data_IF_591316979973
#
_entry.id   IF_591316979973
#
_cell.length_a   1.000
_cell.length_b   1.000
_cell.length_c   1.000
_cell.angle_alpha   90.00
_cell.angle_beta   90.00
_cell.angle_gamma   90.00
#
_symmetry.space_group_name_H-M   'P 1'
#
loop_
_entity.id
_entity.type
_entity.pdbx_description
1 polymer ?
#
# COMPACT_ATOMS: atom_id res chain seq x y z
N UNK A 1 -2.61 57.89 -70.11
CA UNK A 1 -4.41 56.73 -69.41
C UNK A 1 -3.61 55.62 -68.58
N UNK A 2 -3.01 56.44 -67.25
CA UNK A 2 -2.26 55.06 -66.54
C UNK A 2 -3.38 54.39 -65.35
N UNK A 3 -3.36 53.11 -65.46
CA UNK A 3 -4.62 51.87 -64.92
C UNK A 3 -3.68 51.74 -63.59
N UNK A 4 -3.86 52.08 -62.22
CA UNK A 4 -3.71 51.67 -61.37
C UNK A 4 -4.28 50.29 -61.00
N UNK A 5 -3.28 49.42 -60.60
CA UNK A 5 -3.40 48.01 -60.34
C UNK A 5 -4.06 48.14 -58.66
N UNK A 6 -5.31 47.88 -58.08
CA UNK A 6 -5.11 47.97 -57.08
C UNK A 6 -5.59 46.28 -56.26
N UNK A 7 -4.62 45.40 -55.44
CA UNK A 7 -4.38 44.35 -55.14
C UNK A 7 -4.93 44.36 -53.46
N UNK A 8 -6.19 43.96 -53.33
CA UNK A 8 -6.60 43.37 -52.43
C UNK A 8 -5.77 42.41 -51.62
N UNK A 9 -5.80 42.69 -50.63
CA UNK A 9 -4.42 41.55 -49.88
C UNK A 9 -6.00 40.72 -49.06
N UNK A 10 -6.40 39.83 -49.31
CA UNK A 10 -7.48 39.16 -47.82
C UNK A 10 -6.63 38.55 -46.95
N UNK A 11 -6.92 38.90 -46.16
CA UNK A 11 -6.08 38.41 -44.29
C UNK A 11 -7.20 37.36 -44.52
N UNK A 12 -6.13 36.05 -44.67
CA UNK A 12 -7.14 35.32 -43.88
C UNK A 12 -7.05 34.78 -42.71
N UNK A 13 -8.02 35.22 -42.00
CA UNK A 13 -7.81 34.63 -40.41
C UNK A 13 -7.92 33.57 -40.30
N UNK A 14 -6.54 32.44 -39.77
CA UNK A 14 -6.89 31.01 -39.54
C UNK A 14 -7.11 30.83 -38.33
N UNK A 15 -8.55 30.31 -37.76
CA UNK A 15 -9.29 30.57 -36.32
C UNK A 15 -7.63 29.65 -35.85
N UNK A 16 -7.29 30.10 -34.47
CA UNK A 16 -6.04 29.22 -34.12
C UNK A 16 -7.30 28.92 -32.72
N UNK A 17 -7.73 27.31 -33.24
CA UNK A 17 -8.35 26.46 -32.32
C UNK A 17 -6.88 26.21 -31.01
N UNK A 18 -7.39 27.06 -29.85
CA UNK A 18 -7.23 26.92 -28.78
C UNK A 18 -8.03 25.75 -28.22
N UNK A 19 -7.03 24.93 -28.69
CA UNK A 19 -7.00 23.66 -28.02
C UNK A 19 -6.48 23.43 -26.61
N UNK A 20 -7.88 23.28 -25.80
CA UNK A 20 -8.03 23.54 -24.60
C UNK A 20 -7.50 22.59 -23.89
N UNK A 21 -6.06 22.42 -24.43
CA UNK A 21 -5.30 20.82 -23.56
C UNK A 21 -5.33 21.04 -22.15
N UNK A 22 -6.85 20.27 -21.82
CA UNK A 22 -6.99 19.58 -20.29
C UNK A 22 -5.54 18.72 -20.09
N UNK A 23 -5.06 18.21 -18.74
CA UNK A 23 -4.05 17.77 -18.42
C UNK A 23 -4.67 15.87 -18.70
N UNK A 24 -3.05 15.16 -19.42
CA UNK A 24 -3.29 14.25 -19.38
C UNK A 24 -4.45 12.74 -18.51
N UNK A 25 -5.16 12.13 -19.39
CA UNK A 25 -6.31 11.85 -18.52
C UNK A 25 -7.44 12.17 -18.03
N UNK A 26 -7.53 13.46 -18.62
CA UNK A 26 -8.46 14.24 -17.86
C UNK A 26 -9.34 14.89 -18.96
N UNK A 27 -10.74 14.64 -19.19
CA UNK A 27 -11.67 15.64 -20.11
C UNK A 27 -12.89 16.10 -19.33
N UNK A 28 -13.77 16.72 -19.87
CA UNK A 28 -14.91 17.01 -19.02
C UNK A 28 -15.73 15.99 -17.99
N UNK A 29 -15.70 15.18 -18.70
CA UNK A 29 -16.66 14.05 -17.91
C UNK A 29 -15.48 12.74 -17.30
N UNK A 30 -14.73 12.43 -17.56
CA UNK A 30 -14.15 11.79 -17.14
C UNK A 30 -12.29 11.66 -16.36
N UNK A 31 -12.03 11.36 -15.64
CA UNK A 31 -10.42 11.45 -14.97
C UNK A 31 -9.71 9.79 -15.15
N UNK A 32 -9.02 9.56 -15.82
CA UNK A 32 -8.38 8.61 -15.95
C UNK A 32 -7.54 8.42 -14.83
N UNK A 33 -7.35 7.03 -14.00
CA UNK A 33 -5.87 6.81 -13.37
C UNK A 33 -5.30 5.40 -14.05
N UNK A 34 -4.19 5.02 -13.57
CA UNK A 34 -3.50 3.65 -13.61
C UNK A 34 -3.15 3.30 -12.29
N UNK A 35 -2.92 1.83 -12.27
CA UNK A 35 -2.25 1.69 -11.45
C UNK A 35 -1.43 0.03 -11.66
N UNK A 36 -0.69 -0.21 -10.89
CA UNK A 36 -0.61 -1.91 -10.93
C UNK A 36 -0.71 -2.75 -10.05
N UNK A 37 -1.44 -3.95 -10.06
CA UNK A 37 -1.73 -4.90 -8.78
C UNK A 37 -1.00 -5.96 -8.96
N UNK A 38 -0.99 -7.14 -8.05
CA UNK A 38 -0.16 -8.89 -8.39
C UNK A 38 -1.08 -9.50 -7.81
N UNK A 39 -2.09 -9.20 -9.78
CA UNK A 39 -3.21 -10.51 -9.51
C UNK A 39 -3.10 -12.01 -9.91
N UNK A 40 -1.50 -12.28 -10.46
CA UNK A 40 -1.34 -13.22 -10.00
C UNK A 40 0.33 -13.36 -9.22
N UNK A 41 0.67 -14.44 -9.40
CA UNK A 41 2.54 -14.43 -8.76
C UNK A 41 2.59 -14.82 -7.51
N UNK A 42 3.29 -14.46 -6.84
CA UNK A 42 4.42 -15.02 -5.16
C UNK A 42 3.25 -13.91 -4.23
N UNK A 43 2.46 -12.71 -4.55
CA UNK A 43 1.65 -12.02 -3.90
C UNK A 43 0.54 -11.83 -4.26
N UNK A 44 0.26 -12.69 -5.28
CA UNK A 44 -1.51 -12.64 -5.58
C UNK A 44 -2.25 -12.30 -4.51
N UNK A 45 -2.52 -12.52 -3.44
CA UNK A 45 -3.23 -12.08 -2.51
C UNK A 45 -3.75 -10.81 -2.22
N UNK A 46 -2.80 -9.53 -2.69
CA UNK A 46 -2.77 -8.32 -2.75
C UNK A 46 -3.66 -7.71 -4.12
N UNK A 47 -3.88 -8.85 -5.18
CA UNK A 47 -4.45 -8.65 -6.04
C UNK A 47 -6.21 -7.76 -6.11
N UNK A 48 -6.32 -8.19 -4.52
CA UNK A 48 -7.69 -7.65 -3.92
C UNK A 48 -7.93 -6.18 -3.75
N UNK A 49 -6.48 -5.68 -3.71
CA UNK A 49 -6.10 -4.46 -3.18
C UNK A 49 -7.22 -3.29 -4.45
N UNK A 50 -6.12 -3.81 -5.55
CA UNK A 50 -7.15 -3.21 -7.22
C UNK A 50 -8.42 -3.14 -7.08
N UNK A 51 -9.11 -4.56 -6.44
CA UNK A 51 -10.62 -4.58 -6.63
C UNK A 51 -11.39 -3.60 -5.92
N UNK A 52 -10.78 -3.98 -4.31
CA UNK A 52 -11.66 -2.84 -3.45
C UNK A 52 -11.63 -1.33 -4.17
N UNK A 53 -10.46 -1.00 -4.70
CA UNK A 53 -10.33 0.55 -4.90
C UNK A 53 -11.17 0.59 -6.23
N UNK A 54 -10.98 -0.44 -7.23
CA UNK A 54 -12.18 -0.56 -8.41
C UNK A 54 -13.28 -0.43 -7.57
N UNK A 55 -13.96 -1.12 -7.07
CA UNK A 55 -15.45 -1.39 -6.41
C UNK A 55 -15.29 0.78 -5.49
N UNK A 56 -15.19 0.76 -5.21
CA UNK A 56 -14.93 2.08 -4.46
C UNK A 56 -14.99 3.49 -5.22
N UNK A 57 -14.40 3.39 -6.31
CA UNK A 57 -14.39 4.52 -7.18
C UNK A 57 -15.82 4.43 -8.24
N UNK A 58 -16.25 3.11 -8.74
CA UNK A 58 -17.32 2.97 -9.12
C UNK A 58 -18.53 3.15 -8.29
N UNK A 59 -18.63 3.26 -6.83
CA UNK A 59 -19.01 3.64 -5.81
C UNK A 59 -19.75 5.35 -5.78
N UNK A 60 -18.29 5.78 -6.14
CA UNK A 60 -18.39 7.09 -5.81
C UNK A 60 -18.80 7.82 -7.49
N UNK A 61 -18.48 7.34 -8.90
CA UNK A 61 -19.17 7.45 -9.46
C UNK A 61 -20.70 7.43 -9.82
N UNK A 62 -21.11 6.37 -9.33
CA UNK A 62 -22.74 6.16 -9.03
C UNK A 62 -23.13 7.72 -8.16
N UNK A 63 -22.35 8.16 -7.35
CA UNK A 63 -23.09 9.11 -6.72
C UNK A 63 -22.71 10.74 -6.93
N UNK A 64 -22.62 10.42 -8.43
CA UNK A 64 -21.80 12.05 -9.09
C UNK A 64 -20.55 12.25 -9.41
N UNK A 65 -19.80 11.69 -8.90
CA UNK A 65 -18.06 11.35 -9.55
C UNK A 65 -17.39 12.52 -8.47
N UNK A 66 -16.41 12.94 -8.98
CA UNK A 66 -15.36 14.12 -8.54
C UNK A 66 -15.38 15.63 -9.12
N UNK A 67 -15.69 16.29 -8.74
CA UNK A 67 -15.87 17.82 -9.49
C UNK A 67 -16.66 17.75 -10.77
N UNK A 68 -17.75 16.23 -10.85
CA UNK A 68 -18.87 16.20 -12.26
C UNK A 68 -18.20 15.53 -13.07
N UNK A 69 -16.95 14.81 -12.92
CA UNK A 69 -16.49 13.62 -13.23
C UNK A 69 -16.30 12.50 -12.89
N UNK A 70 -16.39 11.31 -13.76
CA UNK A 70 -16.76 9.98 -13.59
C UNK A 70 -14.61 9.74 -13.27
N UNK A 71 -14.26 8.85 -12.43
CA UNK A 71 -12.96 8.10 -12.63
C UNK A 71 -13.13 6.80 -13.24
N UNK A 72 -12.27 6.76 -13.91
CA UNK A 72 -12.14 5.04 -14.54
C UNK A 72 -10.78 4.88 -14.03
N UNK A 73 -10.56 3.54 -13.72
CA UNK A 73 -9.03 3.41 -12.64
C UNK A 73 -8.91 2.26 -13.89
N UNK A 74 -7.31 1.85 -14.39
CA UNK A 74 -7.29 1.14 -15.15
C UNK A 74 -6.13 0.44 -13.91
N UNK A 75 -6.24 -0.93 -13.60
CA UNK A 75 -5.59 -1.80 -12.98
C UNK A 75 -4.45 -3.00 -13.56
N UNK A 76 -3.56 -2.84 -14.02
CA UNK A 76 -3.31 -4.48 -14.55
C UNK A 76 -2.16 -5.13 -13.74
N UNK A 77 -2.40 -6.33 -14.35
CA UNK A 77 -1.28 -7.41 -13.37
C UNK A 77 0.35 -7.11 -13.75
N UNK A 78 0.80 -6.99 -12.73
CA UNK A 78 1.96 -6.98 -12.77
C UNK A 78 2.87 -8.37 -12.02
N UNK A 79 1.80 -9.31 -11.30
CA UNK A 79 2.76 -10.20 -10.78
C UNK A 79 3.52 -10.57 -9.42
N UNK A 80 3.62 -9.34 -9.33
CA UNK A 80 4.82 -8.64 -8.09
C UNK A 80 6.14 -8.50 -8.88
N UNK A 81 6.52 -8.51 -10.07
CA UNK A 81 7.52 -8.33 -10.56
C UNK A 81 7.84 -6.81 -11.34
N UNK A 82 8.98 -5.91 -10.78
CA UNK A 82 9.47 -5.18 -11.16
C UNK A 82 9.64 -4.69 -12.46
N UNK A 83 10.52 -5.64 -13.29
CA UNK A 83 10.20 -5.02 -14.77
C UNK A 83 9.33 -5.06 -15.43
N UNK A 84 8.16 -6.36 -15.26
CA UNK A 84 6.39 -5.89 -15.44
C UNK A 84 5.97 -4.69 -15.25
N UNK A 85 6.32 -4.19 -13.79
CA UNK A 85 5.46 -3.42 -13.91
C UNK A 85 5.93 -1.63 -14.53
N UNK A 86 7.65 -1.95 -14.29
CA UNK A 86 7.89 -0.88 -15.73
C UNK A 86 7.19 -0.55 -16.45
N UNK A 87 7.10 -1.77 -17.15
CA UNK A 87 6.48 -2.40 -18.66
C UNK A 87 4.70 -1.81 -18.61
N UNK A 88 4.38 -2.43 -17.31
CA UNK A 88 2.92 -1.46 -17.68
C UNK A 88 2.75 -0.29 -17.26
N UNK A 89 3.27 0.14 -16.37
CA UNK A 89 3.37 2.11 -16.20
C UNK A 89 3.73 2.48 -17.21
N UNK A 90 4.79 2.41 -18.31
CA UNK A 90 4.98 3.09 -19.35
C UNK A 90 3.48 3.09 -20.08
N UNK A 91 3.34 1.27 -20.58
CA UNK A 91 1.85 2.10 -21.32
C UNK A 91 0.80 2.47 -21.01
N UNK A 92 0.36 2.33 -19.11
CA UNK A 92 -0.81 3.40 -18.92
C UNK A 92 0.01 4.96 -18.76
N UNK A 93 0.92 5.22 -18.79
CA UNK A 93 1.49 6.63 -19.47
C UNK A 93 1.73 6.94 -20.66
N UNK A 94 2.14 6.24 -21.83
CA UNK A 94 2.29 6.75 -23.37
C UNK A 94 1.02 5.73 -24.07
N UNK A 95 0.42 5.17 -23.94
CA UNK A 95 -0.40 4.75 -24.31
C UNK A 95 -1.95 5.24 -23.59
N UNK A 96 -2.45 5.24 -22.89
CA UNK A 96 -3.33 5.49 -21.93
C UNK A 96 -3.77 6.27 -21.76
N UNK A 97 -2.69 7.46 -21.98
CA UNK A 97 -2.28 8.64 -21.31
C UNK A 97 -3.29 8.83 -19.69
N UNK A 98 -3.01 8.04 -18.75
CA UNK A 98 -3.38 8.48 -17.38
C UNK A 98 -2.97 9.44 -16.59
N UNK A 99 -3.96 10.28 -16.08
CA UNK A 99 -3.36 11.52 -15.35
C UNK A 99 -2.30 11.10 -13.93
N UNK A 100 -2.34 9.81 -13.35
CA UNK A 100 -1.74 9.65 -12.62
C UNK A 100 -1.78 7.89 -12.13
N UNK A 101 -0.33 7.47 -11.68
CA UNK A 101 -0.16 6.30 -10.77
C UNK A 101 -0.59 5.89 -9.87
N UNK A 102 -1.59 5.05 -9.50
CA UNK A 102 -2.35 5.10 -8.05
C UNK A 102 -2.23 3.67 -7.42
N UNK A 103 -1.78 3.47 -6.34
CA UNK A 103 -1.57 2.70 -5.64
C UNK A 103 -0.53 1.11 -6.34
N UNK A 104 0.24 1.42 -6.49
CA UNK A 104 1.00 0.21 -7.35
C UNK A 104 1.53 -0.31 -5.95
N UNK A 105 1.38 -2.05 -5.98
CA UNK A 105 1.58 -2.48 -4.60
C UNK A 105 3.44 -3.14 -5.07
N UNK A 106 3.96 -3.40 -3.27
CA UNK A 106 5.18 -3.66 -3.35
C UNK A 106 6.04 -2.57 -3.86
N UNK A 107 7.32 -2.85 -2.65
CA UNK A 107 8.10 -1.70 -2.70
C UNK A 107 9.33 -1.73 -4.14
N UNK A 108 9.57 -2.85 -4.29
CA UNK A 108 10.86 -2.58 -5.83
C UNK A 108 9.58 -2.46 -6.56
N UNK A 109 8.62 -2.82 -7.28
CA UNK A 109 7.51 -2.34 -8.18
C UNK A 109 7.59 -1.05 -8.33
N UNK A 110 7.38 -0.07 -6.99
CA UNK A 110 7.44 0.96 -7.04
C UNK A 110 8.08 2.13 -7.27
N UNK A 111 9.69 1.17 -6.73
CA UNK A 111 10.67 1.94 -6.83
C UNK A 111 11.37 1.54 -8.06
N UNK A 112 11.61 0.47 -8.64
CA UNK A 112 11.46 0.78 -10.39
C UNK A 112 10.94 1.81 -11.28
N UNK A 113 9.89 2.39 -10.77
CA UNK A 113 9.26 3.09 -11.88
C UNK A 113 9.10 4.32 -11.41
N UNK A 114 9.88 4.97 -10.06
CA UNK A 114 9.70 6.19 -9.73
C UNK A 114 10.80 7.43 -10.29
N UNK A 115 11.92 7.02 -11.04
CA UNK A 115 12.52 8.06 -11.48
C UNK A 115 11.53 8.49 -12.83
N UNK A 116 11.57 7.69 -13.59
CA UNK A 116 10.61 7.31 -15.02
C UNK A 116 9.32 8.51 -14.57
N UNK A 117 8.76 8.04 -13.10
CA UNK A 117 7.27 8.93 -13.46
C UNK A 117 7.79 10.11 -12.69
N UNK A 118 8.93 10.62 -12.21
CA UNK A 118 9.11 11.99 -11.77
C UNK A 118 9.62 12.58 -12.29
N UNK A 119 10.54 11.98 -13.50
CA UNK A 119 10.99 12.90 -14.49
C UNK A 119 9.81 13.34 -15.62
N UNK A 120 8.76 12.35 -15.76
CA UNK A 120 7.93 12.87 -16.67
C UNK A 120 6.58 13.76 -15.82
N UNK A 121 6.85 13.85 -14.77
CA UNK A 121 5.95 14.86 -13.65
C UNK A 121 4.68 14.05 -13.90
N UNK A 122 4.29 12.87 -13.84
CA UNK A 122 2.88 11.82 -13.05
C UNK A 122 3.30 11.69 -11.75
N UNK A 123 1.88 12.03 -11.13
CA UNK A 123 2.23 11.50 -9.79
C UNK A 123 2.14 10.06 -9.45
N UNK A 124 2.69 9.26 -8.92
CA UNK A 124 2.62 8.22 -8.01
C UNK A 124 1.98 8.03 -7.27
N UNK A 125 1.03 8.31 -6.96
CA UNK A 125 0.38 8.69 -5.63
C UNK A 125 -0.21 6.86 -4.55
N UNK A 126 -0.20 7.03 -3.24
CA UNK A 126 -0.63 5.97 -2.18
C UNK A 126 -0.71 4.58 -2.81
N UNK A 127 1.25 4.71 -2.76
CA UNK A 127 1.67 3.14 -3.60
C UNK A 127 1.51 2.82 -1.89
N UNK A 128 1.40 0.81 -2.35
CA UNK A 128 1.51 -0.12 -1.16
C UNK A 128 2.80 0.15 -0.75
N UNK A 129 3.61 0.46 -0.13
CA UNK A 129 4.45 0.57 0.71
C UNK A 129 4.20 1.58 1.43
N UNK A 130 5.62 1.57 2.49
CA UNK A 130 6.00 2.11 3.84
C UNK A 130 7.99 2.28 3.71
N UNK A 131 8.10 1.88 2.92
CA UNK A 131 9.54 2.19 2.50
C UNK A 131 10.34 3.68 2.85
N UNK A 132 11.58 3.69 3.39
CA UNK A 132 12.50 4.95 3.61
C UNK A 132 12.61 5.64 2.15
N UNK A 133 12.91 4.42 1.18
CA UNK A 133 13.39 5.09 -0.09
C UNK A 133 12.35 5.95 -0.99
N UNK A 134 10.96 5.54 -0.34
CA UNK A 134 9.71 6.49 -1.04
C UNK A 134 9.60 7.59 0.02
N UNK A 135 9.42 6.89 1.67
CA UNK A 135 8.70 8.40 2.45
C UNK A 135 9.59 9.47 2.96
N UNK A 136 11.33 9.42 2.76
CA UNK A 136 11.94 10.10 2.85
C UNK A 136 12.43 10.97 1.36
N UNK A 137 12.50 10.34 0.33
CA UNK A 137 12.72 11.30 -0.97
C UNK A 137 12.11 12.13 -1.22
N UNK A 138 11.20 12.98 -0.48
CA UNK A 138 10.61 13.89 -0.82
C UNK A 138 10.99 15.10 -1.73
N UNK A 139 12.54 15.22 -1.28
CA UNK A 139 13.42 16.12 -1.79
C UNK A 139 13.68 15.79 -3.51
N UNK A 140 14.07 14.47 -3.19
CA UNK A 140 14.68 13.82 -4.89
C UNK A 140 13.08 13.87 -5.90
N UNK A 141 12.11 13.02 -5.41
CA UNK A 141 11.19 12.47 -6.22
C UNK A 141 10.03 12.83 -5.80
N UNK A 142 9.40 14.15 -5.33
CA UNK A 142 8.53 14.50 -4.85
C UNK A 142 7.31 14.29 -5.75
N UNK A 143 7.01 13.47 -6.70
CA UNK A 143 6.20 12.82 -7.26
C UNK A 143 5.53 11.60 -6.87
N UNK A 144 6.11 11.17 -6.16
CA UNK A 144 6.15 9.69 -5.39
C UNK A 144 5.57 9.49 -3.81
N UNK A 145 4.57 9.16 -3.71
CA UNK A 145 3.90 9.16 -2.04
C UNK A 145 3.53 7.37 -2.02
N UNK A 146 3.98 7.05 -0.50
CA UNK A 146 3.45 5.81 -0.19
C UNK A 146 1.94 6.11 0.53
N UNK A 147 1.80 4.58 0.82
CA UNK A 147 0.62 5.22 1.80
C UNK A 147 0.42 3.81 2.69
N UNK A 148 1.63 2.90 3.44
CA UNK A 148 1.69 1.86 4.50
C UNK A 148 2.81 3.35 5.67
N UNK A 149 1.71 2.63 6.57
CA UNK A 149 2.96 3.06 7.86
C UNK A 149 4.69 2.93 8.06
N UNK A 150 5.29 3.71 8.02
CA UNK A 150 6.74 3.35 7.99
C UNK A 150 7.54 2.08 8.24
N UNK A 151 8.08 1.37 7.50
CA UNK A 151 8.21 0.03 7.89
C UNK A 151 9.78 -0.14 8.80
N UNK A 152 10.21 1.21 8.80
CA UNK A 152 11.11 1.46 9.70
C UNK A 152 10.53 1.49 11.44
N UNK A 153 9.61 2.27 11.45
CA UNK A 153 8.39 2.38 12.43
C UNK A 153 8.26 1.08 12.76
N UNK A 154 8.01 0.24 11.82
CA UNK A 154 6.90 -1.01 12.11
C UNK A 154 7.57 -2.09 12.91
N UNK A 155 9.02 -2.15 12.22
CA UNK A 155 10.00 -2.87 12.62
C UNK A 155 10.40 -2.53 14.38
N UNK A 156 10.68 -1.23 14.54
CA UNK A 156 11.01 -0.41 15.53
C UNK A 156 9.70 -0.62 16.60
N UNK A 157 9.18 -0.75 16.37
CA UNK A 157 7.64 -0.96 17.59
C UNK A 157 7.92 -2.35 17.94
N UNK A 158 8.19 -3.35 16.77
CA UNK A 158 8.42 -4.86 17.53
C UNK A 158 9.61 -5.08 18.30
N UNK A 159 10.45 -4.15 17.38
CA UNK A 159 11.84 -4.50 18.48
C UNK A 159 11.73 -3.51 20.24
N UNK A 160 11.01 -2.57 20.53
CA UNK A 160 10.55 -2.06 21.32
C UNK A 160 9.86 -3.17 22.53
N UNK A 161 8.70 -3.45 21.81
CA UNK A 161 8.22 -4.46 22.24
C UNK A 161 8.97 -6.18 22.97
N UNK A 162 9.93 -6.48 21.76
CA UNK A 162 10.93 -7.88 22.31
C UNK A 162 12.04 -7.51 23.27
N UNK A 163 12.38 -5.74 23.51
CA UNK A 163 13.25 -5.29 24.21
C UNK A 163 12.51 -5.10 25.33
N UNK A 164 11.45 -5.51 25.82
CA UNK A 164 11.08 -5.29 27.30
C UNK A 164 10.84 -6.96 27.50
N UNK A 165 11.77 -8.14 26.98
CA UNK A 165 11.48 -9.61 27.24
C UNK A 165 12.57 -9.94 27.86
N UNK A 166 12.37 -10.42 29.02
CA UNK A 166 13.87 -10.97 29.47
C UNK A 166 14.34 -12.47 29.38
N UNK A 167 15.81 -12.63 28.25
CA UNK A 167 16.40 -13.70 27.62
C UNK A 167 15.57 -14.02 26.28
N UNK A 168 15.23 -12.48 25.81
CA UNK A 168 14.87 -12.77 24.20
C UNK A 168 16.09 -12.91 23.00
N UNK A 169 16.22 -14.12 22.48
CA UNK A 169 16.69 -14.46 21.12
C UNK A 169 16.08 -14.69 20.11
N UNK A 170 16.43 -13.51 18.98
CA UNK A 170 15.48 -13.11 18.23
C UNK A 170 16.14 -14.21 16.53
N UNK A 171 15.44 -14.38 15.56
CA UNK A 171 15.34 -14.90 14.76
C UNK A 171 14.76 -14.15 14.10
N UNK A 172 15.28 -13.74 12.22
CA UNK A 172 14.33 -13.01 11.67
C UNK A 172 14.64 -13.90 10.12
N UNK A 173 13.58 -13.66 9.62
CA UNK A 173 13.22 -14.25 8.38
C UNK A 173 12.73 -12.68 7.82
N UNK A 174 13.22 -12.15 6.40
CA UNK A 174 12.85 -11.15 6.14
C UNK A 174 13.04 -11.19 3.97
N UNK A 175 12.07 -10.63 3.56
CA UNK A 175 11.88 -10.18 2.19
C UNK A 175 13.55 -9.52 1.95
N UNK A 176 14.39 -9.99 0.38
CA UNK A 176 15.51 -9.77 0.43
C UNK A 176 15.29 -8.27 -0.70
N UNK A 177 14.63 -6.98 0.42
CA UNK A 177 13.95 -6.15 -0.38
C UNK A 177 14.41 -5.54 0.24
N UNK A 178 13.91 -3.69 -0.10
CA UNK A 178 13.87 -2.64 1.03
C UNK A 178 12.40 -2.86 1.61
N UNK A 179 11.99 -3.23 1.31
CA UNK A 179 10.36 -3.68 2.50
C UNK A 179 10.77 -4.67 3.56
N UNK A 180 11.48 -5.59 3.41
CA UNK A 180 12.30 -6.56 4.35
C UNK A 180 13.72 -5.77 5.06
N UNK A 181 14.54 -5.17 4.78
CA UNK A 181 15.55 -4.67 4.75
C UNK A 181 14.95 -3.61 5.99
N UNK A 182 14.01 -2.62 5.40
CA UNK A 182 13.50 -1.39 6.45
C UNK A 182 12.88 -1.88 7.82
N UNK A 183 11.94 -2.60 7.63
CA UNK A 183 11.83 -3.37 8.82
C UNK A 183 12.96 -4.30 10.21
N UNK A 184 13.35 -4.84 9.00
CA UNK A 184 15.18 -5.41 9.79
C UNK A 184 15.61 -4.24 10.46
N UNK A 185 15.99 -3.30 10.10
CA UNK A 185 16.53 -1.86 10.37
C UNK A 185 15.66 -1.41 11.61
N UNK A 186 14.50 -1.31 11.66
CA UNK A 186 13.49 -0.82 12.47
C UNK A 186 13.68 -1.48 13.47
N UNK A 187 13.21 -3.08 13.46
CA UNK A 187 13.85 -3.58 14.67
C UNK A 187 14.86 -3.67 15.30
N UNK A 188 15.66 -3.44 14.76
CA UNK A 188 17.87 -3.08 15.19
C UNK A 188 17.32 -2.17 16.04
N UNK A 189 16.84 -0.64 15.54
CA UNK A 189 16.46 0.48 16.40
C UNK A 189 15.36 0.86 17.50
N UNK A 190 14.37 -0.09 17.09
CA UNK A 190 13.74 -0.79 18.59
C UNK A 190 14.20 -1.65 19.95
N UNK A 191 15.09 -2.55 19.26
CA UNK A 191 15.75 -3.24 20.18
C UNK A 191 16.99 -2.49 21.21
N UNK A 192 17.52 -1.51 20.43
CA UNK A 192 18.42 -0.80 20.77
C UNK A 192 19.90 -1.67 21.12
N UNK A 193 19.79 -0.95 22.66
CA UNK A 193 21.21 -1.52 23.49
C UNK A 193 20.91 -3.02 23.31
N UNK A 194 19.96 -4.45 23.09
CA UNK A 194 19.69 -5.47 23.00
C UNK A 194 19.24 -5.67 21.57
N UNK A 195 20.17 -4.84 20.63
CA UNK A 195 20.00 -5.57 19.33
C UNK A 195 21.16 -6.64 19.12
N UNK A 196 21.73 -7.10 19.91
CA UNK A 196 22.78 -8.25 19.81
C UNK A 196 21.52 -9.89 20.38
N UNK A 197 20.41 -9.52 20.82
CA UNK A 197 19.62 -10.09 20.96
C UNK A 197 18.92 -11.10 18.99
N UNK A 198 19.50 -10.05 18.39
CA UNK A 198 19.21 -11.41 17.17
C UNK A 198 20.45 -12.06 16.51
N UNK A 199 19.60 -13.49 16.69
CA UNK A 199 20.78 -14.40 16.89
C UNK A 199 20.89 -15.06 15.19
N UNK A 200 20.28 -15.06 14.81
CA UNK A 200 19.95 -15.46 13.32
C UNK A 200 18.97 -14.20 12.36
N UNK A 201 19.18 -14.60 10.93
CA UNK A 201 18.80 -13.46 10.29
C UNK A 201 18.82 -14.30 8.62
N UNK A 202 17.84 -14.40 8.19
CA UNK A 202 18.24 -15.34 6.51
C UNK A 202 17.03 -14.44 5.59
N UNK A 203 17.60 -14.27 4.44
CA UNK A 203 16.72 -13.42 3.48
C UNK A 203 15.93 -14.34 2.61
N UNK A 204 14.96 -14.20 1.88
CA UNK A 204 14.57 -15.05 1.13
C UNK A 204 14.41 -13.80 -0.58
N UNK A 205 13.73 -14.59 -1.26
CA UNK A 205 13.60 -13.72 -2.43
C UNK A 205 11.87 -13.81 -2.90
N UNK A 206 11.42 -13.05 -3.46
CA UNK A 206 9.77 -12.95 -3.57
C UNK A 206 9.34 -14.37 -4.99
N UNK A 207 10.99 -14.87 -5.13
CA UNK A 207 10.54 -15.75 -6.38
C UNK A 207 11.33 -17.40 -5.68
N UNK A 208 11.29 -17.21 -4.59
CA UNK A 208 11.44 -18.72 -4.06
C UNK A 208 10.90 -19.69 -4.07
N UNK A 209 10.63 -20.39 -4.24
CA UNK A 209 9.34 -21.85 -4.39
C UNK A 209 9.53 -22.29 -3.25
N UNK A 210 10.53 -22.39 -1.76
CA UNK A 210 10.36 -22.84 -0.63
C UNK A 210 11.42 -21.93 0.37
N UNK A 211 11.43 -22.42 1.84
CA UNK A 211 12.02 -21.30 2.74
C UNK A 211 12.42 -22.49 3.38
N UNK A 212 12.42 -23.65 3.46
CA UNK A 212 12.45 -24.63 4.43
C UNK A 212 14.56 -24.44 5.06
N UNK A 213 15.29 -24.15 3.58
CA UNK A 213 16.75 -23.90 4.57
C UNK A 213 16.85 -22.64 5.18
N UNK A 214 16.51 -21.79 4.78
CA UNK A 214 15.90 -20.45 5.87
C UNK A 214 15.40 -20.90 6.89
N UNK A 215 14.34 -21.30 7.22
CA UNK A 215 13.64 -21.97 8.16
C UNK A 215 14.62 -22.72 9.15
N UNK A 216 14.85 -23.59 8.38
CA UNK A 216 15.64 -24.82 9.18
C UNK A 216 16.75 -23.87 10.18
N UNK A 217 17.80 -23.40 9.26
CA UNK A 217 18.36 -22.48 9.98
C UNK A 217 18.14 -20.85 11.06
N UNK A 218 17.18 -20.97 11.01
CA UNK A 218 16.49 -20.09 11.63
C UNK A 218 16.18 -20.70 13.18
N UNK A 219 15.84 -22.19 13.09
CA UNK A 219 15.33 -23.01 14.15
C UNK A 219 16.61 -23.01 14.87
N UNK A 220 17.77 -23.56 14.36
CA UNK A 220 19.13 -24.32 14.98
C UNK A 220 19.44 -23.49 15.99
N UNK A 221 19.45 -21.92 15.02
CA UNK A 221 19.83 -20.52 16.29
C UNK A 221 19.30 -21.10 17.78
N UNK A 222 18.39 -21.53 18.01
CA UNK A 222 18.15 -21.53 19.39
C UNK A 222 16.87 -20.17 20.06
N UNK A 223 16.49 -19.66 18.95
CA UNK A 223 15.61 -18.15 19.09
C UNK A 223 14.49 -18.81 19.23
N UNK A 224 13.91 -17.92 20.44
CA UNK A 224 12.67 -18.15 21.27
C UNK A 224 11.32 -16.78 20.63
N UNK A 225 11.97 -16.26 19.52
CA UNK A 225 11.40 -15.38 18.97
C UNK A 225 11.43 -15.17 17.54
N UNK A 226 10.49 -15.46 16.66
CA UNK A 226 10.35 -15.22 15.21
C UNK A 226 9.99 -13.79 14.65
N UNK A 227 10.96 -13.10 14.12
CA UNK A 227 10.88 -11.96 13.54
C UNK A 227 10.11 -12.65 11.96
N UNK A 228 8.91 -12.03 11.34
CA UNK A 228 8.70 -12.26 10.01
C UNK A 228 8.21 -11.10 9.08
N UNK A 229 9.65 -10.89 8.65
CA UNK A 229 9.64 -9.42 7.84
C UNK A 229 9.19 -9.63 6.10
N UNK A 230 7.93 -10.54 6.10
CA UNK A 230 7.75 -11.07 4.63
C UNK A 230 6.50 -10.64 4.54
N UNK A 231 6.21 -11.16 3.30
CA UNK A 231 5.17 -11.15 2.54
C UNK A 231 3.79 -12.33 2.52
N UNK A 232 2.64 -12.67 2.38
CA UNK A 232 1.59 -13.13 3.04
C UNK A 232 2.10 -14.58 2.56
N UNK A 233 2.21 -14.71 1.45
CA UNK A 233 2.80 -16.63 0.92
C UNK A 233 3.70 -16.76 2.18
N UNK A 234 5.39 -15.75 2.47
CA UNK A 234 6.00 -16.52 3.06
C UNK A 234 6.02 -16.78 4.62
N UNK A 235 4.66 -15.82 4.84
CA UNK A 235 3.98 -16.00 6.34
C UNK A 235 3.65 -17.29 6.53
N UNK A 236 2.73 -17.40 5.38
CA UNK A 236 2.37 -19.14 5.76
C UNK A 236 3.22 -20.23 5.60
N UNK A 237 3.87 -19.56 4.58
CA UNK A 237 5.20 -21.11 4.51
C UNK A 237 6.07 -20.85 5.97
N UNK A 238 5.93 -19.89 6.65
CA UNK A 238 7.03 -19.58 7.95
C UNK A 238 6.23 -20.44 9.05
N UNK A 239 4.95 -20.22 9.13
CA UNK A 239 4.27 -21.00 10.11
C UNK A 239 3.99 -22.22 10.11
N UNK A 240 3.97 -22.77 8.67
CA UNK A 240 4.06 -24.35 8.44
C UNK A 240 4.91 -24.81 8.84
N UNK A 241 5.97 -24.32 8.93
CA UNK A 241 7.93 -24.79 9.08
C UNK A 241 7.98 -24.85 10.49
N UNK A 242 7.86 -23.98 10.85
CA UNK A 242 7.80 -23.74 12.47
C UNK A 242 6.85 -24.68 13.32
N UNK A 243 5.70 -25.15 12.48
CA UNK A 243 4.49 -26.27 13.04
C UNK A 243 5.46 -27.78 13.02
N UNK A 244 6.37 -27.80 11.17
CA UNK A 244 6.54 -29.08 11.41
C UNK A 244 8.23 -29.11 12.14
N UNK A 245 8.47 -28.33 11.90
CA UNK A 245 10.08 -28.14 13.19
C UNK A 245 9.35 -28.62 14.79
N UNK A 246 8.14 -28.64 15.38
CA UNK A 246 7.60 -28.21 16.24
C UNK A 246 8.64 -27.08 17.71
N UNK A 247 8.54 -26.08 16.64
CA UNK A 247 9.24 -24.60 17.39
C UNK A 247 8.43 -23.77 17.23
N UNK A 248 8.06 -23.58 18.39
CA UNK A 248 7.34 -22.58 19.23
C UNK A 248 7.56 -21.34 19.77
N UNK A 249 8.25 -20.64 19.10
CA UNK A 249 8.62 -19.05 19.36
C UNK A 249 7.53 -18.14 19.08
N UNK A 250 7.88 -17.41 19.71
CA UNK A 250 6.69 -15.99 19.94
C UNK A 250 6.87 -14.77 18.76
N UNK A 251 6.08 -14.95 17.88
CA UNK A 251 5.65 -14.37 16.62
C UNK A 251 5.77 -13.00 16.58
N UNK A 252 6.53 -12.72 16.07
CA UNK A 252 5.75 -10.90 15.34
C UNK A 252 5.98 -10.78 13.86
N UNK A 253 4.74 -10.81 13.38
CA UNK A 253 4.46 -10.68 11.42
C UNK A 253 4.48 -9.58 11.13
N UNK A 254 5.03 -9.04 9.92
CA UNK A 254 4.73 -7.75 9.11
C UNK A 254 3.09 -7.28 9.19
N UNK A 255 2.97 -6.41 9.15
CA UNK A 255 1.30 -5.74 9.05
C UNK A 255 0.46 -6.23 7.68
N UNK A 256 1.43 -6.28 6.61
CA UNK A 256 1.10 -6.84 5.14
C UNK A 256 0.24 -8.18 5.35
N UNK A 257 0.19 -8.78 6.08
CA UNK A 257 0.00 -10.26 6.18
C UNK A 257 -1.11 -10.59 7.39
N UNK A 258 -1.76 -9.61 8.24
CA UNK A 258 -2.67 -9.70 9.08
C UNK A 258 -4.33 -10.12 8.87
N UNK A 259 -4.19 -10.39 7.46
CA UNK A 259 -5.48 -10.22 6.85
C UNK A 259 -6.45 -11.95 7.20
N UNK A 260 -7.41 -11.74 7.49
CA UNK A 260 -8.24 -13.07 7.61
C UNK A 260 -7.87 -13.87 6.58
N UNK A 261 -7.46 -14.00 5.03
CA UNK A 261 -7.26 -14.88 4.08
C UNK A 261 -5.79 -15.91 4.30
N UNK A 262 -4.81 -15.07 5.05
CA UNK A 262 -3.76 -15.12 5.23
C UNK A 262 -3.57 -16.23 6.70
N UNK A 263 -4.33 -15.84 8.37
CA UNK A 263 -4.44 -15.89 9.22
C UNK A 263 -5.54 -17.24 9.66
N UNK A 264 -6.62 -17.51 8.80
CA UNK A 264 -7.15 -18.67 8.36
C UNK A 264 -6.35 -19.66 8.16
N UNK A 265 -5.59 -19.69 7.08
CA UNK A 265 -5.11 -21.01 6.42
C UNK A 265 -4.02 -21.63 7.58
N UNK A 266 -3.07 -20.58 8.72
CA UNK A 266 -2.26 -20.44 9.68
C UNK A 266 -3.24 -21.24 10.63
N UNK A 267 -4.23 -20.69 11.46
CA UNK A 267 -4.87 -20.89 12.36
C UNK A 267 -5.47 -22.31 12.24
N UNK A 268 -5.96 -23.00 11.04
CA UNK A 268 -6.34 -23.99 10.67
C UNK A 268 -5.16 -25.34 10.67
N UNK A 269 -3.86 -24.71 10.82
CA UNK A 269 -2.71 -26.06 10.43
C UNK A 269 -1.69 -26.08 10.95
N UNK A 270 -1.62 -24.24 12.15
CA UNK A 270 -0.62 -24.57 12.99
C UNK A 270 -1.21 -23.31 14.18
N UNK A 271 -2.44 -23.69 15.09
CA UNK A 271 -3.15 -23.09 15.75
C UNK A 271 -2.37 -22.49 17.03
N UNK A 272 -1.35 -23.42 17.62
CA UNK A 272 -0.55 -23.09 18.78
C UNK A 272 0.36 -21.62 18.04
N UNK A 273 1.00 -21.65 17.20
CA UNK A 273 1.41 -20.55 16.48
C UNK A 273 1.01 -19.03 16.34
N UNK A 274 -0.25 -19.51 15.44
CA UNK A 274 -1.31 -18.42 15.25
C UNK A 274 -1.40 -17.78 16.34
N UNK A 275 -2.20 -18.21 17.62
CA UNK A 275 -2.76 -17.53 18.86
C UNK A 275 -1.53 -17.25 19.52
N UNK A 276 -1.08 -15.74 20.16
CA UNK A 276 -0.44 -14.96 20.87
C UNK A 276 0.96 -14.10 19.62
N UNK A 277 0.49 -14.44 18.18
CA UNK A 277 0.88 -14.20 17.20
C UNK A 277 1.04 -12.43 17.34
N UNK A 278 2.10 -11.47 17.22
CA UNK A 278 1.96 -10.23 17.32
C UNK A 278 1.76 -9.14 16.29
N UNK A 279 1.39 -7.94 15.84
CA UNK A 279 1.69 -7.32 14.83
C UNK A 279 1.17 -6.02 15.22
N UNK A 280 1.06 -5.00 13.66
CA UNK A 280 0.29 -3.67 13.87
C UNK A 280 -0.70 -3.63 13.26
N UNK A 281 -1.86 -2.79 13.26
CA UNK A 281 -2.75 -2.78 12.76
C UNK A 281 -3.32 -1.02 12.51
N UNK A 282 -3.30 -0.57 11.31
CA UNK A 282 -4.08 0.59 10.74
C UNK A 282 -5.42 0.86 10.46
N UNK A 283 -6.14 0.10 9.53
CA UNK A 283 -7.17 -0.05 8.90
C UNK A 283 -7.99 -0.97 10.22
N UNK A 284 -9.57 -0.53 9.58
CA UNK A 284 -10.42 -1.55 10.87
C UNK A 284 -10.76 -2.95 10.16
N UNK A 285 -10.51 -4.25 10.46
CA UNK A 285 -10.95 -5.34 10.44
C UNK A 285 -12.28 -5.36 10.14
N UNK A 286 -13.07 -5.87 9.06
CA UNK A 286 -14.43 -6.21 8.91
C UNK A 286 -15.15 -7.33 9.37
N UNK A 287 -13.59 -8.47 9.78
CA UNK A 287 -14.37 -9.44 9.92
C UNK A 287 -14.58 -9.35 11.81
N UNK A 288 -14.12 -8.44 12.21
CA UNK A 288 -14.02 -8.57 13.71
C UNK A 288 -15.33 -7.93 14.34
N UNK A 289 -15.80 -8.25 15.24
CA UNK A 289 -17.34 -8.27 15.82
C UNK A 289 -17.02 -6.58 16.32
N UNK A 290 -16.03 -5.82 16.61
CA UNK A 290 -16.40 -5.07 17.85
C UNK A 290 -16.57 -3.78 16.36
N UNK A 291 -16.26 -3.94 14.99
CA UNK A 291 -16.81 -3.17 14.25
C UNK A 291 -17.93 -3.70 13.40
N UNK A 292 -18.83 -4.74 13.99
CA UNK A 292 -19.82 -5.36 12.83
C UNK A 292 -20.88 -4.16 13.01
N UNK A 293 -21.36 -3.09 13.45
CA UNK A 293 -22.02 -2.23 13.23
C UNK A 293 -21.74 -0.59 12.93
N UNK A 294 -20.55 -1.06 12.58
CA UNK A 294 -19.61 0.52 11.78
C UNK A 294 -19.97 1.21 10.58
N UNK A 295 -21.12 1.82 10.63
CA UNK A 295 -21.39 2.55 9.15
C UNK A 295 -20.10 2.01 8.33
N UNK A 296 -19.13 2.53 8.09
CA UNK A 296 -17.97 1.86 7.15
C UNK A 296 -17.68 0.84 6.61
N UNK A 297 -18.46 -0.27 7.47
CA UNK A 297 -17.80 -1.59 7.43
C UNK A 297 -19.07 -2.38 6.77
N UNK A 298 -20.09 -1.59 7.28
CA UNK A 298 -21.66 -1.89 6.20
C UNK A 298 -21.56 -1.19 5.00
N UNK A 299 -21.08 0.11 4.81
CA UNK A 299 -20.87 0.60 3.52
C UNK A 299 -20.13 -0.29 2.52
N UNK A 300 -18.80 -0.96 3.11
CA UNK A 300 -17.86 -1.74 2.53
C UNK A 300 -18.74 -3.15 1.76
N UNK A 301 -19.21 -3.89 2.79
CA UNK A 301 -19.90 -4.51 2.44
C UNK A 301 -20.83 -4.60 1.06
N UNK A 302 -22.15 -3.64 1.06
CA UNK A 302 -22.66 -2.93 0.18
C UNK A 302 -22.30 -2.45 -1.35
N UNK A 303 -20.72 -1.63 -0.95
CA UNK A 303 -19.96 -1.51 -2.41
C UNK A 303 -19.82 -2.96 -2.95
N UNK A 304 -18.98 -3.78 -1.93
CA UNK A 304 -18.52 -5.19 -2.67
C UNK A 304 -19.30 -5.79 -3.24
N UNK A 305 -20.76 -5.81 -2.76
CA UNK A 305 -21.81 -6.84 -3.45
C UNK A 305 -22.71 -6.22 -4.32
N UNK A 306 -22.09 -4.80 -4.63
CA UNK A 306 -22.91 -4.42 -5.82
C UNK A 306 -21.31 -4.43 -7.07
N UNK A 307 -20.34 -3.69 -6.26
CA UNK A 307 -19.35 -3.39 -7.45
C UNK A 307 -18.16 -4.56 -7.89
N UNK A 308 -18.30 -5.31 -6.72
CA UNK A 308 -17.20 -6.35 -7.23
C UNK A 308 -17.80 -7.84 -6.65
N UNK A 309 -19.13 -8.19 -7.61
CA UNK A 309 -19.84 -9.42 -7.12
C UNK A 309 -18.76 -10.61 -7.12
N UNK A 310 -18.80 -11.13 -6.11
CA UNK A 310 -18.00 -12.66 -6.05
C UNK A 310 -16.87 -12.15 -4.87
N UNK A 311 -16.40 -11.01 -4.84
CA UNK A 311 -15.42 -10.33 -4.02
C UNK A 311 -15.82 -11.00 -2.75
N UNK A 312 -14.90 -11.28 -1.40
CA UNK A 312 -14.99 -11.73 -0.66
C UNK A 312 -15.13 -10.90 0.84
N UNK A 313 -16.17 -10.48 1.29
CA UNK A 313 -16.14 -9.41 2.31
C UNK A 313 -15.12 -9.46 3.46
N UNK A 314 -14.97 -10.50 4.00
CA UNK A 314 -13.65 -11.20 4.75
C UNK A 314 -12.14 -10.59 4.22
N UNK A 315 -12.36 -10.35 2.88
CA UNK A 315 -10.27 -10.29 2.81
C UNK A 315 -10.52 -8.83 2.74
N UNK A 316 -9.58 -8.71 4.17
CA UNK A 316 -9.40 -7.72 4.63
C UNK A 316 -8.18 -6.24 3.08
N UNK A 317 -7.70 -7.13 2.08
CA UNK A 317 -7.03 -6.30 1.32
C UNK A 317 -8.38 -5.52 0.36
N UNK A 318 -9.32 -5.68 0.08
CA UNK A 318 -10.76 -5.14 -0.53
C UNK A 318 -11.10 -3.93 0.44
N UNK A 319 -11.14 -4.62 1.64
CA UNK A 319 -11.17 -2.95 2.84
C UNK A 319 -9.62 -1.67 2.71
N UNK A 320 -8.71 -2.49 2.21
CA UNK A 320 -7.76 -1.28 2.31
C UNK A 320 -7.38 -0.49 1.08
N UNK A 321 -8.00 -1.45 -0.23
CA UNK A 321 -8.47 -0.77 -1.14
C UNK A 321 -9.55 -0.07 -1.14
N UNK A 322 -10.34 0.00 -0.59
CA UNK A 322 -11.19 1.32 -0.60
C UNK A 322 -10.50 1.96 0.33
N UNK A 323 -9.90 2.02 1.50
CA UNK A 323 -9.19 3.07 2.32
C UNK A 323 -8.17 4.17 1.11
N UNK A 324 -7.31 3.50 0.52
CA UNK A 324 -6.65 4.41 -0.10
C UNK A 324 -7.09 4.64 -1.45
N UNK A 325 -7.93 4.49 -2.00
CA UNK A 325 -9.35 4.61 -3.39
C UNK A 325 -9.98 6.33 -2.34
N UNK A 326 -10.17 6.22 -0.96
CA UNK A 326 -10.93 6.86 -0.27
C UNK A 326 -10.14 8.40 -0.35
N UNK A 327 -9.11 7.86 0.10
CA UNK A 327 -7.89 9.31 0.35
C UNK A 327 -6.97 10.05 -1.39
N UNK A 328 -7.27 8.54 -2.21
CA UNK A 328 -7.12 9.40 -4.02
C UNK A 328 -9.09 10.18 -4.21
N UNK A 329 -9.80 9.36 -4.00
CA UNK A 329 -11.23 10.73 -3.86
C UNK A 329 -11.17 11.92 -3.47
N UNK A 330 -10.04 11.95 -2.16
CA UNK A 330 -10.01 13.56 -1.34
C UNK A 330 -9.53 14.48 -1.86
N UNK A 331 -7.84 13.66 -2.38
CA UNK A 331 -7.12 14.36 -3.23
C UNK A 331 -7.59 15.23 -4.69
N UNK A 332 -8.11 14.33 -5.32
CA UNK A 332 -9.22 14.85 -6.54
C UNK A 332 -10.34 15.86 -6.55
N UNK A 333 -10.61 15.98 -5.53
CA UNK A 333 -11.97 16.82 -4.99
C UNK A 333 -10.85 18.07 -4.69
N UNK A 334 -9.50 17.89 -3.85
CA UNK A 334 -9.16 19.10 -3.90
C UNK A 334 -8.28 19.65 -4.48
N UNK A 335 -7.59 19.02 -5.64
CA UNK A 335 -7.42 19.20 -7.02
C UNK A 335 -7.76 20.14 -7.65
N UNK A 336 -9.36 20.06 -7.33
CA UNK A 336 -10.02 21.64 -8.39
C UNK A 336 -10.96 21.04 -9.46
N UNK A 337 -11.82 21.66 -9.60
CA UNK A 337 -12.70 21.72 -11.40
C UNK A 337 -11.68 21.69 -12.26
N UNK A 338 -10.61 21.92 -12.60
CA UNK A 338 -9.35 21.96 -13.45
C UNK A 338 -8.02 21.33 -12.92
N UNK A 339 -8.23 20.55 -12.66
CA UNK A 339 -7.14 19.39 -11.82
C UNK A 339 -5.92 19.31 -13.35
N UNK A 340 -4.71 20.00 -12.45
CA UNK A 340 -3.49 19.44 -12.97
C UNK A 340 -2.95 18.49 -12.67
N UNK A 341 -1.28 17.71 -13.07
CA UNK A 341 -1.09 16.92 -12.12
C UNK A 341 -0.17 17.05 -10.64
N UNK A 342 0.25 18.94 -10.89
CA UNK A 342 0.68 19.87 -10.23
C UNK A 342 -0.32 19.84 -8.92
N UNK A 343 -1.34 20.30 -9.26
CA UNK A 343 -2.86 20.30 -8.31
C UNK A 343 -3.32 19.58 -7.28
N UNK A 344 -2.57 17.99 -8.01
CA UNK A 344 -3.14 16.64 -7.50
C UNK A 344 -1.92 16.65 -6.71
N UNK A 345 -0.62 16.79 -7.06
CA UNK A 345 0.38 16.53 -6.25
C UNK A 345 0.28 17.34 -4.94
N UNK A 346 0.04 18.73 -5.22
CA UNK A 346 -0.43 19.68 -4.16
C UNK A 346 -1.48 19.35 -3.33
N UNK A 347 -2.53 18.95 -3.58
CA UNK A 347 -3.59 18.09 -2.29
C UNK A 347 -3.15 17.12 -2.07
N UNK A 348 -2.36 15.90 -2.61
CA UNK A 348 -1.80 15.02 -1.99
C UNK A 348 -0.94 14.83 -1.26
N UNK A 349 0.43 16.01 -1.42
CA UNK A 349 0.89 16.69 -0.17
C UNK A 349 0.20 17.48 0.67
N UNK A 350 -0.83 17.87 0.88
CA UNK A 350 -1.32 18.78 1.84
C UNK A 350 -2.80 17.90 2.58
N UNK A 351 -2.76 16.54 2.65
CA UNK A 351 -3.94 15.68 3.49
C UNK A 351 -3.83 16.41 5.11
N UNK A 352 -5.62 16.37 5.49
CA UNK A 352 -5.88 15.81 6.68
C UNK A 352 -7.02 15.33 6.53
N UNK A 353 -7.29 14.74 6.84
CA UNK A 353 -8.18 13.26 6.38
C UNK A 353 -8.68 12.38 7.26
N UNK A 354 -9.83 12.34 7.92
CA UNK A 354 -10.53 11.58 8.51
C UNK A 354 -11.08 10.61 7.44
N UNK A 355 -10.14 9.67 7.40
CA UNK A 355 -10.72 8.42 6.46
C UNK A 355 -11.09 7.68 8.00
N UNK A 356 -12.16 7.06 7.46
CA UNK A 356 -13.44 6.40 7.79
C UNK A 356 -12.86 4.14 8.11
N UNK A 357 -12.40 4.82 7.09
CA UNK A 357 -11.75 2.75 7.16
C UNK A 357 -10.80 2.90 7.97
N UNK A 358 -9.87 4.11 8.71
CA UNK A 358 -9.01 3.77 9.47
C UNK A 358 -9.22 2.89 10.82
N UNK A 359 -8.35 2.69 11.78
CA UNK A 359 -8.73 2.83 12.95
C UNK A 359 -9.04 4.20 13.75
N UNK A 360 -9.87 4.09 14.72
CA UNK A 360 -9.96 5.48 15.12
C UNK A 360 -8.98 6.40 15.80
N UNK A 361 -9.05 7.35 16.05
CA UNK A 361 -7.56 8.27 16.38
C UNK A 361 -6.41 7.93 15.59
N UNK A 362 -6.57 7.32 14.19
CA UNK A 362 -5.98 7.24 13.09
C UNK A 362 -6.15 8.51 11.95
N UNK A 363 -5.36 9.59 11.61
CA UNK A 363 -5.80 10.22 10.72
C UNK A 363 -4.84 10.64 9.27
N UNK A 364 -5.67 10.49 8.15
CA UNK A 364 -3.99 10.20 7.04
C UNK A 364 -3.70 12.38 6.81
N UNK A 365 -2.39 12.18 7.65
CA UNK A 365 -1.51 13.51 7.43
C UNK A 365 -0.37 13.58 6.58
N UNK A 366 -0.20 14.67 5.44
CA UNK A 366 0.82 14.86 4.84
C UNK A 366 1.62 16.08 4.55
N UNK A 367 2.29 16.78 4.46
CA UNK A 367 3.36 17.98 4.48
C UNK A 367 4.41 17.69 2.92
N UNK A 368 4.89 18.84 2.53
CA UNK A 368 5.73 18.77 1.32
C UNK A 368 6.85 18.01 1.93
N UNK A 369 7.14 18.10 3.08
CA UNK A 369 8.15 17.59 3.77
C UNK A 369 8.22 16.53 4.76
N UNK A 370 6.96 16.21 4.54
CA UNK A 370 6.70 14.47 5.01
C UNK A 370 5.25 13.53 4.43
N UNK A 371 6.21 12.26 3.76
CA UNK A 371 5.45 11.28 2.70
C UNK A 371 4.90 10.30 3.84
N UNK A 372 4.66 9.73 4.42
CA UNK A 372 4.24 8.82 5.78
C UNK A 372 2.88 9.97 5.92
N UNK A 373 1.46 9.18 5.05
CA UNK A 373 0.00 9.62 5.52
C UNK A 373 -0.23 8.95 6.47
N UNK A 374 0.56 7.99 6.88
CA UNK A 374 0.29 6.90 8.09
C UNK A 374 1.48 6.96 9.31
N UNK A 375 1.00 8.01 10.16
CA UNK A 375 1.80 8.74 11.33
C UNK A 375 1.91 7.97 12.60
N UNK A 376 0.54 6.96 12.71
CA UNK A 376 0.28 5.88 13.79
C UNK A 376 -0.13 4.29 13.50
N UNK A 377 -0.05 3.86 14.40
CA UNK A 377 -0.44 2.33 14.25
C UNK A 377 -1.41 1.82 15.85
N UNK A 378 -2.05 0.70 15.84
CA UNK A 378 -2.68 0.05 16.51
C UNK A 378 -1.34 -1.45 17.25
N UNK A 379 -0.91 -1.65 18.22
CA UNK A 379 -0.20 -2.69 18.34
C UNK A 379 -1.17 -3.28 18.58
N UNK A 380 -1.33 -5.04 18.39
CA UNK A 380 -2.50 -6.04 17.99
C UNK A 380 -1.65 -7.27 18.02
N UNK A 381 -2.46 -8.26 18.90
CA UNK A 381 -2.40 -9.61 18.98
C UNK A 381 -3.42 -10.39 18.69
N UNK A 382 -2.94 -11.57 17.75
CA UNK A 382 -4.00 -12.96 17.67
C UNK A 382 -4.53 -13.51 18.49
N UNK A 383 -5.86 -13.82 18.59
CA UNK A 383 -6.59 -13.97 19.79
C UNK A 383 -7.37 -15.00 19.12
N UNK A 384 -6.86 -16.49 18.73
CA UNK A 384 -7.80 -17.56 18.02
C UNK A 384 -8.45 -17.22 16.80
N UNK A 385 -8.66 -15.51 16.78
CA UNK A 385 -9.85 -16.02 15.84
C UNK A 385 -9.42 -14.43 14.77
N UNK A 386 -8.72 -13.15 15.26
CA UNK A 386 -8.85 -12.19 15.33
C UNK A 386 -7.94 -11.09 15.66
N UNK A 387 -7.43 -10.13 15.07
CA UNK A 387 -6.72 -9.10 15.91
C UNK A 387 -7.26 -8.45 17.03
N UNK A 388 -6.82 -8.45 18.16
CA UNK A 388 -6.92 -7.76 19.60
C UNK A 388 -6.30 -6.80 19.34
N UNK A 389 -6.77 -5.56 20.01
CA UNK A 389 -5.65 -4.48 19.98
C UNK A 389 -5.39 -4.15 21.59
N UNK A 390 -3.47 -3.90 21.48
CA UNK A 390 -2.51 -4.05 22.83
C UNK A 390 -2.27 -2.60 23.28
N UNK A 391 -2.71 -2.10 23.75
CA UNK A 391 -2.40 -0.67 24.75
C UNK A 391 -2.81 0.33 23.71
N UNK A 392 -2.39 1.45 23.98
CA UNK A 392 -3.18 2.62 22.88
C UNK A 392 -2.01 2.60 21.77
N UNK A 393 -2.95 3.59 20.61
CA UNK A 393 -2.32 3.82 19.84
C UNK A 393 -0.39 4.49 19.88
N UNK A 394 0.59 3.46 18.93
CA UNK A 394 1.97 4.22 19.10
C UNK A 394 2.07 4.81 17.41
N UNK A 395 3.53 5.84 17.69
CA UNK A 395 3.84 6.40 16.95
C UNK A 395 4.29 5.42 15.86
N UNK A 396 3.88 5.77 14.28
CA UNK A 396 4.31 5.00 13.54
C UNK A 396 4.90 5.76 12.04
N UNK A 397 5.82 6.52 12.36
CA UNK A 397 6.93 7.44 11.30
C UNK A 397 8.16 7.14 11.43
N UNK A 398 8.50 7.07 10.25
CA UNK A 398 9.83 7.18 10.19
C UNK A 398 11.18 7.72 10.25
#
# INVERSE_FOLDING_TARGET
MKRALVIVLAVVAVPTAIAGGGAPGVTASTITIGGTVPITGPAALFGSVGRGADAYFKYVNAHGGVNGRKIKYLYRDDAYDPSKTVQLTRELVENDKVFAIFSTIGTDNTVATTDYLNAAKVPQLFAGTGAARVGDSYKTHPWTIGYLPSFRAEGAIYGRAIAKQTGAKVAVLYEASDFGKDLTNGLKKGLGAKAGAIVASQAYEPTDTSIDSQMSTLHASGANVLVLNVTPKYAILAYLAAHKFGWHPKIYVSSVCISPNVMDIIRFNAPELANGSNSIAFVKDPTDKVWAKDPVVELYRSILKRYAPGAKAEDVYNFYGMAVAYTMVDALKHAGKSPTRASLLKAATHLNEVNPFMRPGITIVTSPTDYYPISKAQLVRYDKIHWVAVGPLVPARG
#
